data_IF_269595161223
#
_entry.id   IF_269595161223
#
_cell.length_a   1.000
_cell.length_b   1.000
_cell.length_c   1.000
_cell.angle_alpha   90.00
_cell.angle_beta   90.00
_cell.angle_gamma   90.00
#
_symmetry.space_group_name_H-M   'P 1'
#
loop_
_entity.id
_entity.type
_entity.pdbx_description
1 polymer ?
#
# COMPACT_ATOMS: atom_id res chain seq x y z
N UNK A 1 11.06 0.06 9.67
CA UNK A 1 11.76 0.70 11.25
C UNK A 1 12.74 -0.71 11.31
N UNK A 2 13.82 -0.20 11.43
CA UNK A 2 14.80 -1.10 11.59
C UNK A 2 15.20 -1.19 13.69
N UNK A 3 15.09 -2.53 14.01
CA UNK A 3 15.57 -2.72 15.09
C UNK A 3 16.31 -3.36 15.26
N UNK A 4 17.45 -2.45 15.28
CA UNK A 4 18.51 -2.61 16.00
C UNK A 4 19.43 -1.64 16.75
N UNK A 5 19.39 -2.26 18.29
CA UNK A 5 20.00 -2.12 19.57
C UNK A 5 19.53 -1.55 20.36
N UNK A 6 18.25 -2.11 21.06
CA UNK A 6 18.38 -2.14 22.59
C UNK A 6 19.39 -2.71 23.28
N UNK A 7 20.08 -2.14 23.52
CA UNK A 7 21.57 -2.23 24.12
C UNK A 7 22.28 -0.95 24.63
N UNK A 8 22.07 -0.80 25.78
CA UNK A 8 22.47 0.64 27.06
C UNK A 8 21.87 1.37 26.86
N UNK A 9 21.08 1.73 27.38
CA UNK A 9 20.50 3.38 27.97
C UNK A 9 22.12 4.35 28.23
N UNK A 10 22.25 5.15 27.23
CA UNK A 10 23.65 6.06 27.10
C UNK A 10 23.06 7.04 28.83
N UNK A 11 24.20 7.21 29.28
CA UNK A 11 23.83 7.42 30.75
C UNK A 11 23.20 8.90 30.48
N UNK A 12 22.69 9.69 29.55
CA UNK A 12 22.22 10.89 29.21
C UNK A 12 20.70 10.63 28.71
N UNK A 13 20.39 9.13 28.70
CA UNK A 13 18.53 9.29 27.93
C UNK A 13 17.79 9.76 29.31
N UNK A 14 16.69 10.66 28.79
CA UNK A 14 15.61 11.09 29.92
C UNK A 14 14.31 10.44 29.77
N UNK A 15 14.05 9.77 28.54
CA UNK A 15 13.02 9.49 28.16
C UNK A 15 12.87 8.57 26.42
N UNK A 16 11.54 8.26 26.28
CA UNK A 16 11.57 8.02 25.20
C UNK A 16 9.99 8.48 24.12
N UNK A 17 9.60 8.28 23.02
CA UNK A 17 9.16 9.35 22.57
C UNK A 17 8.45 9.13 21.02
N UNK A 18 7.22 9.13 20.30
CA UNK A 18 6.74 9.05 19.09
C UNK A 18 7.16 9.64 18.45
N UNK A 19 7.41 9.74 17.06
CA UNK A 19 7.43 11.09 16.21
C UNK A 19 7.09 10.68 14.76
N UNK A 20 5.88 9.82 14.70
CA UNK A 20 5.42 9.64 13.32
C UNK A 20 4.83 10.91 12.65
N UNK A 21 4.97 11.07 11.44
CA UNK A 21 4.35 12.49 10.70
C UNK A 21 2.63 11.72 10.85
N UNK A 22 2.57 10.94 10.61
CA UNK A 22 1.19 10.60 10.48
C UNK A 22 0.40 9.56 11.21
N UNK A 23 -0.49 9.53 12.27
CA UNK A 23 -1.15 8.84 12.87
C UNK A 23 -2.36 7.63 12.71
N UNK A 24 -2.85 7.17 13.03
CA UNK A 24 -3.93 6.55 12.52
C UNK A 24 -3.60 5.36 11.88
N UNK A 25 -2.41 4.46 11.78
CA UNK A 25 -1.91 3.17 11.05
C UNK A 25 -1.14 2.29 12.29
N UNK A 26 -1.24 1.51 11.89
CA UNK A 26 -0.50 0.05 12.62
C UNK A 26 -0.92 0.39 14.13
N UNK A 27 -1.43 0.38 14.39
CA UNK A 27 -1.76 0.48 16.01
C UNK A 27 -1.24 -0.24 17.05
N UNK A 28 -0.51 -1.34 16.38
CA UNK A 28 0.14 -2.44 17.29
C UNK A 28 1.60 -1.67 17.75
N UNK A 29 2.41 -0.86 16.44
CA UNK A 29 3.18 -0.32 17.32
C UNK A 29 3.33 0.94 18.13
N UNK A 30 2.40 2.09 17.96
CA UNK A 30 1.59 2.67 18.56
C UNK A 30 1.76 2.19 20.14
N UNK A 31 0.73 0.62 20.43
CA UNK A 31 0.22 0.22 21.65
C UNK A 31 1.75 -0.14 22.34
N UNK A 32 2.75 -0.98 21.52
CA UNK A 32 4.09 -1.55 21.70
C UNK A 32 4.69 -0.09 22.42
N UNK A 33 5.02 0.90 21.80
CA UNK A 33 6.23 1.62 22.00
C UNK A 33 5.74 2.68 23.16
N UNK A 34 4.34 2.69 23.14
CA UNK A 34 3.76 3.24 24.39
C UNK A 34 3.84 2.55 25.73
N UNK A 35 4.01 1.44 25.73
CA UNK A 35 4.03 0.37 26.75
C UNK A 35 5.43 0.26 27.15
N UNK A 36 6.47 0.39 26.60
CA UNK A 36 8.16 0.51 26.55
C UNK A 36 8.24 0.99 27.64
N UNK A 37 7.46 2.49 27.61
CA UNK A 37 8.01 3.71 28.72
C UNK A 37 7.83 3.38 29.70
N UNK A 38 7.38 2.22 30.46
CA UNK A 38 7.02 1.52 31.77
C UNK A 38 7.61 0.34 32.17
N UNK A 39 8.69 -0.41 30.83
CA UNK A 39 9.76 -1.11 31.09
C UNK A 39 10.50 -0.88 31.99
N UNK A 40 11.74 -1.37 33.08
CA UNK A 40 12.43 -1.00 33.11
C UNK A 40 14.01 -2.46 32.90
N UNK A 41 13.28 -3.52 32.25
CA UNK A 41 13.95 -4.92 31.74
C UNK A 41 13.48 -4.69 30.69
N UNK A 42 14.10 -5.61 29.62
CA UNK A 42 13.79 -5.80 28.28
C UNK A 42 12.44 -7.09 28.09
N UNK A 43 11.90 -6.44 27.19
CA UNK A 43 10.36 -7.64 27.13
C UNK A 43 10.36 -8.46 25.90
N UNK A 44 9.80 -9.77 26.65
CA UNK A 44 9.51 -10.54 25.02
C UNK A 44 8.44 -10.10 24.34
N UNK A 45 8.90 -9.58 23.31
CA UNK A 45 8.17 -8.99 22.02
C UNK A 45 7.02 -10.45 21.67
N UNK A 46 7.81 -11.18 21.42
CA UNK A 46 7.14 -12.38 20.90
C UNK A 46 5.94 -13.08 21.95
N UNK A 47 6.09 -13.16 23.22
CA UNK A 47 4.95 -13.19 23.96
C UNK A 47 4.11 -12.32 23.68
N UNK A 48 4.13 -10.90 23.77
CA UNK A 48 3.47 -9.35 23.93
C UNK A 48 2.77 -9.80 22.80
N UNK A 49 3.08 -9.91 21.73
CA UNK A 49 2.34 -10.40 20.43
C UNK A 49 1.51 -11.09 19.95
N UNK A 50 1.65 -12.76 21.22
CA UNK A 50 0.92 -13.37 21.13
C UNK A 50 -0.28 -13.43 21.62
N UNK A 51 -0.34 -12.52 22.37
CA UNK A 51 -1.35 -11.88 23.49
C UNK A 51 -2.25 -11.06 22.74
N UNK A 52 -2.24 -10.51 21.89
CA UNK A 52 -2.12 -8.71 21.63
C UNK A 52 -3.51 -9.16 20.78
N UNK A 53 -4.16 -10.13 20.04
CA UNK A 53 -5.32 -10.12 19.96
C UNK A 53 -6.28 -10.51 20.25
N UNK A 54 -6.06 -10.96 21.67
CA UNK A 54 -6.99 -11.65 23.09
C UNK A 54 -6.98 -10.26 22.95
N UNK A 55 -6.35 -9.30 23.71
CA UNK A 55 -6.32 -8.02 24.31
C UNK A 55 -7.29 -6.78 23.31
N UNK A 56 -6.62 -7.06 22.23
CA UNK A 56 -7.12 -6.34 20.96
C UNK A 56 -9.11 -6.77 20.63
N UNK A 57 -8.78 -7.88 20.53
CA UNK A 57 -10.62 -8.57 20.43
C UNK A 57 -11.63 -9.32 21.07
N UNK A 58 -11.05 -9.02 22.35
CA UNK A 58 -11.64 -9.50 23.62
C UNK A 58 -11.89 -11.20 23.58
N UNK A 59 -10.96 -11.81 23.08
CA UNK A 59 -11.57 -13.34 22.79
C UNK A 59 -10.13 -14.40 22.28
N UNK A 60 -9.54 -15.20 23.35
CA UNK A 60 -8.47 -15.81 22.45
C UNK A 60 -8.93 -16.95 21.65
N UNK A 61 -8.09 -16.37 20.63
CA UNK A 61 -8.64 -17.39 19.11
C UNK A 61 -7.48 -17.59 18.70
N UNK A 62 -7.02 -18.80 18.70
CA UNK A 62 -5.76 -19.72 18.54
C UNK A 62 -4.94 -19.44 16.78
N UNK A 63 -6.20 -19.56 16.44
CA UNK A 63 -5.78 -18.83 14.79
C UNK A 63 -5.41 -17.39 14.23
N UNK A 64 -6.23 -16.55 15.05
CA UNK A 64 -5.73 -15.22 15.20
C UNK A 64 -4.35 -14.45 16.07
N UNK A 65 -4.01 -15.63 17.00
CA UNK A 65 -2.64 -15.30 17.39
C UNK A 65 -1.76 -16.24 16.12
N UNK A 66 -1.72 -17.17 15.93
CA UNK A 66 -0.93 -17.46 14.89
C UNK A 66 -1.02 -16.84 13.52
N UNK A 67 -1.45 -16.17 13.45
CA UNK A 67 -2.00 -14.92 11.96
C UNK A 67 -1.11 -14.07 12.82
N UNK A 68 -0.88 -12.93 14.04
CA UNK A 68 -0.07 -12.27 14.52
C UNK A 68 1.03 -12.24 14.68
N UNK A 69 1.53 -13.59 14.93
CA UNK A 69 2.83 -13.76 15.12
C UNK A 69 3.57 -14.23 13.87
N UNK A 70 2.57 -14.61 12.75
CA UNK A 70 3.02 -14.90 11.15
C UNK A 70 3.22 -13.08 10.76
N UNK A 71 2.51 -12.24 11.09
CA UNK A 71 2.58 -10.65 10.82
C UNK A 71 3.56 -10.51 11.43
N UNK A 72 4.46 -10.42 12.34
CA UNK A 72 5.33 -10.24 13.48
C UNK A 72 6.71 -10.77 12.70
N UNK A 73 6.37 -12.13 12.10
CA UNK A 73 7.81 -12.27 12.04
C UNK A 73 7.97 -11.80 10.06
N UNK A 74 6.68 -11.65 9.31
CA UNK A 74 7.07 -10.78 7.89
C UNK A 74 7.07 -9.32 7.87
N UNK A 75 5.57 -8.58 7.50
CA UNK A 75 4.81 -7.05 7.43
C UNK A 75 5.79 -6.11 8.78
N UNK A 76 5.76 -6.97 10.14
CA UNK A 76 6.47 -5.82 11.39
C UNK A 76 8.02 -6.32 11.52
N UNK A 77 8.53 -7.04 10.54
CA UNK A 77 10.17 -7.25 10.86
C UNK A 77 10.83 -6.92 9.98
N UNK A 78 10.96 -5.67 9.62
CA UNK A 78 11.81 -5.06 8.44
C UNK A 78 12.97 -4.40 9.31
N UNK A 79 14.61 -5.41 8.81
CA UNK A 79 15.61 -5.59 9.72
C UNK A 79 16.75 -4.99 8.27
N UNK A 80 16.28 -4.23 7.09
CA UNK A 80 17.19 -4.34 5.46
C UNK A 80 17.93 -2.91 5.60
N UNK A 81 17.24 -2.23 7.19
CA UNK A 81 18.11 -0.84 6.87
C UNK A 81 17.11 0.42 5.86
N UNK A 82 16.66 0.00 5.13
CA UNK A 82 15.76 0.68 4.43
C UNK A 82 14.69 1.54 4.91
N UNK A 83 15.02 3.08 4.79
CA UNK A 83 13.11 4.22 4.55
C UNK A 83 12.23 3.78 4.00
N UNK A 84 11.11 2.72 4.46
CA UNK A 84 10.44 2.66 3.92
C UNK A 84 9.40 3.67 3.47
N UNK A 85 8.29 4.18 2.65
CA UNK A 85 7.60 5.00 2.28
C UNK A 85 6.60 4.39 1.28
N UNK A 86 5.20 4.04 1.33
CA UNK A 86 4.69 3.39 0.58
C UNK A 86 4.07 4.20 -0.72
N UNK A 87 5.09 2.95 -1.73
CA UNK A 87 4.72 3.20 -2.86
C UNK A 87 4.47 2.06 -4.12
N UNK A 88 3.19 1.39 -3.71
CA UNK A 88 2.46 1.08 -4.10
C UNK A 88 1.80 1.70 -5.16
N UNK A 89 1.93 0.64 -6.14
CA UNK A 89 1.48 1.67 -7.93
C UNK A 89 0.29 1.59 -7.89
N UNK A 90 -0.71 1.53 -7.06
CA UNK A 90 -1.96 2.32 -7.07
C UNK A 90 -2.07 3.14 -6.52
N UNK A 91 -1.39 3.80 -5.22
CA UNK A 91 -1.03 5.25 -4.82
C UNK A 91 0.07 5.83 -5.59
N UNK A 92 0.61 5.32 -5.77
CA UNK A 92 1.99 6.20 -6.56
C UNK A 92 2.28 5.75 -8.06
N UNK A 93 1.72 5.89 -9.16
CA UNK A 93 1.85 5.47 -10.39
C UNK A 93 3.08 5.83 -10.93
N UNK A 94 4.10 5.38 -11.32
CA UNK A 94 5.32 6.09 -12.00
C UNK A 94 5.22 7.04 -12.99
N UNK A 95 6.30 7.97 -12.71
CA UNK A 95 5.70 8.92 -13.87
C UNK A 95 7.20 9.19 -14.19
N UNK A 96 7.29 7.97 -15.33
CA UNK A 96 8.54 7.81 -16.62
C UNK A 96 8.37 6.85 -17.80
N UNK A 97 8.99 6.99 -18.57
CA UNK A 97 8.71 6.23 -19.65
C UNK A 97 8.53 4.56 -19.06
N UNK A 98 7.37 4.31 -19.84
CA UNK A 98 7.26 2.61 -19.46
C UNK A 98 8.37 1.72 -19.85
N UNK A 99 8.82 2.25 -20.77
CA UNK A 99 9.99 1.17 -21.29
C UNK A 99 11.38 1.13 -20.69
N UNK A 100 11.69 2.35 -19.25
CA UNK A 100 12.76 2.35 -18.95
C UNK A 100 12.75 1.18 -17.58
N UNK A 101 11.28 1.13 -17.09
CA UNK A 101 10.86 0.40 -16.07
C UNK A 101 11.26 -1.07 -15.99
N UNK A 102 12.31 -1.01 -15.48
CA UNK A 102 12.68 -2.63 -14.85
C UNK A 102 11.94 -3.59 -14.08
N UNK A 103 11.82 -4.64 -14.61
CA UNK A 103 10.96 -5.70 -13.85
C UNK A 103 12.00 -6.51 -13.39
N UNK A 104 12.19 -6.43 -12.42
CA UNK A 104 12.50 -7.52 -11.34
C UNK A 104 12.06 -9.01 -12.19
N UNK A 105 13.34 -9.65 -12.64
CA UNK A 105 13.23 -10.95 -13.09
C UNK A 105 13.15 -11.71 -12.30
N UNK A 106 12.12 -13.17 -11.92
CA UNK A 106 12.33 -13.83 -11.13
C UNK A 106 13.70 -14.25 -11.16
N UNK A 107 14.88 -13.96 -10.72
CA UNK A 107 16.03 -13.48 -11.38
C UNK A 107 16.46 -14.44 -9.82
N UNK A 108 17.14 -16.20 -10.20
CA UNK A 108 17.96 -16.34 -9.57
C UNK A 108 19.08 -15.66 -9.13
N UNK A 109 19.43 -16.16 -7.88
CA UNK A 109 20.81 -15.43 -7.17
C UNK A 109 20.73 -13.90 -6.97
N UNK A 110 19.52 -13.37 -6.12
CA UNK A 110 20.14 -12.47 -5.20
C UNK A 110 20.99 -12.79 -4.26
N UNK A 111 22.27 -13.01 -4.93
CA UNK A 111 23.68 -13.08 -4.27
C UNK A 111 23.50 -11.94 -2.83
N UNK A 112 23.64 -11.61 -1.95
CA UNK A 112 24.05 -10.89 -1.03
C UNK A 112 24.44 -9.37 -1.89
N UNK A 113 24.40 -8.71 -2.16
CA UNK A 113 25.11 -7.46 -2.91
C UNK A 113 24.78 -6.16 -1.64
N UNK A 114 25.92 -5.83 -0.42
CA UNK A 114 25.82 -4.46 -0.38
C UNK A 114 26.18 -3.92 -0.78
N UNK A 115 25.01 -2.82 -1.26
CA UNK A 115 25.42 -1.61 -1.52
C UNK A 115 25.35 -0.64 -0.50
N UNK A 116 26.84 -0.33 0.07
CA UNK A 116 27.17 0.89 1.11
C UNK A 116 26.34 1.62 0.22
N UNK A 117 25.42 2.19 0.62
CA UNK A 117 24.65 3.42 0.83
C UNK A 117 24.50 4.22 2.16
N UNK A 118 25.86 4.74 2.09
CA UNK A 118 25.99 5.91 3.10
C UNK A 118 25.05 6.45 3.56
N UNK A 119 24.71 6.87 4.63
CA UNK A 119 23.41 7.71 5.16
C UNK A 119 23.51 9.10 4.76
N UNK A 120 22.39 9.48 3.57
CA UNK A 120 22.64 10.66 3.16
C UNK A 120 21.59 11.39 4.28
N UNK A 121 21.83 12.16 5.30
CA UNK A 121 21.06 12.91 6.03
C UNK A 121 20.04 14.20 4.18
N UNK A 122 18.70 13.89 4.46
CA UNK A 122 18.14 14.99 4.45
C UNK A 122 18.23 16.11 3.13
N UNK A 123 18.37 15.21 2.34
CA UNK A 123 18.97 15.28 0.85
C UNK A 123 17.26 15.44 -0.05
N UNK A 124 16.75 16.32 -0.69
CA UNK A 124 15.42 15.93 -1.72
C UNK A 124 16.53 15.55 -3.02
N UNK A 125 16.13 13.95 -3.12
CA UNK A 125 16.49 13.66 -4.61
C UNK A 125 16.30 14.41 -5.55
N UNK A 126 17.13 14.73 -6.54
CA UNK A 126 16.95 15.27 -7.70
C UNK A 126 16.30 14.21 -8.10
N UNK A 127 15.21 14.70 -9.56
CA UNK A 127 14.44 13.60 -10.18
C UNK A 127 15.25 12.77 -10.81
N UNK A 128 15.33 11.38 -9.81
CA UNK A 128 15.99 10.08 -10.45
C UNK A 128 14.84 9.70 -11.68
N UNK A 129 15.79 9.31 -12.80
CA UNK A 129 14.63 9.21 -14.43
C UNK A 129 14.44 7.65 -13.96
N UNK A 130 14.87 6.97 -12.79
CA UNK A 130 14.53 5.62 -12.39
C UNK A 130 13.07 5.29 -12.00
N UNK A 131 12.04 4.41 -12.34
CA UNK A 131 11.14 3.99 -11.16
C UNK A 131 11.43 3.22 -9.90
N UNK A 132 10.86 4.79 -8.66
CA UNK A 132 11.33 3.76 -7.00
C UNK A 132 10.47 2.62 -6.99
N UNK A 133 10.77 1.47 -7.30
CA UNK A 133 10.37 0.35 -6.82
C UNK A 133 9.09 0.53 -5.57
N UNK A 134 8.36 -0.24 -5.09
CA UNK A 134 7.85 -0.26 -3.78
C UNK A 134 8.28 -1.63 -3.10
N UNK A 135 9.13 -1.15 -2.13
CA UNK A 135 9.26 -1.42 -1.00
C UNK A 135 9.19 -3.01 -0.53
N UNK A 136 9.82 -4.13 -0.27
CA UNK A 136 9.04 -5.45 -0.18
C UNK A 136 10.02 -6.17 0.82
N UNK A 137 10.10 -6.80 1.83
CA UNK A 137 11.41 -7.14 2.80
C UNK A 137 10.64 -8.10 3.19
N UNK A 138 9.19 -9.07 2.79
CA UNK A 138 8.77 -9.94 3.52
C UNK A 138 7.47 -11.10 2.46
N UNK A 139 7.77 -11.95 3.00
CA UNK A 139 6.95 -12.86 1.75
C UNK A 139 5.55 -12.71 1.50
N UNK A 140 5.02 -12.62 0.29
CA UNK A 140 3.77 -11.88 0.46
C UNK A 140 2.65 -13.34 0.24
N UNK A 141 3.23 -14.85 0.19
CA UNK A 141 2.48 -15.94 0.31
C UNK A 141 2.07 -16.13 1.82
N UNK A 142 2.78 -15.50 3.02
CA UNK A 142 3.05 -15.68 4.29
C UNK A 142 2.01 -14.59 5.28
N UNK A 143 1.73 -13.68 4.01
CA UNK A 143 1.09 -12.53 4.90
C UNK A 143 -0.50 -13.04 4.23
N UNK A 144 -0.53 -13.36 2.79
CA UNK A 144 -1.69 -14.21 2.17
C UNK A 144 -2.43 -15.07 3.26
N UNK A 145 -1.25 -15.82 3.58
CA UNK A 145 -1.90 -16.83 4.60
C UNK A 145 -2.26 -16.50 6.34
N UNK A 146 -1.49 -15.30 6.44
CA UNK A 146 -2.17 -14.85 7.89
C UNK A 146 -3.10 -14.43 7.60
N UNK A 147 -3.88 -13.57 5.91
CA UNK A 147 -5.34 -13.16 5.91
C UNK A 147 -6.14 -14.49 5.82
N UNK A 148 -5.75 -15.58 5.58
CA UNK A 148 -6.38 -16.33 5.71
C UNK A 148 -7.16 -16.98 7.27
N UNK A 149 -5.93 -17.08 7.72
CA UNK A 149 -6.34 -17.39 9.35
C UNK A 149 -7.44 -16.51 9.70
N UNK A 150 -7.13 -14.88 9.25
CA UNK A 150 -8.11 -14.15 9.52
C UNK A 150 -9.79 -14.53 9.30
N UNK A 151 -9.88 -14.91 7.74
CA UNK A 151 -10.80 -14.89 7.37
C UNK A 151 -11.78 -16.48 7.84
N UNK A 152 -10.92 -17.40 8.05
CA UNK A 152 -11.36 -18.60 8.70
C UNK A 152 -12.18 -18.81 9.95
N UNK A 153 -11.34 -17.58 10.92
CA UNK A 153 -11.79 -17.60 12.43
C UNK A 153 -12.25 -15.92 12.38
N UNK A 154 -13.17 -15.34 11.38
CA UNK A 154 -13.76 -13.89 11.98
C UNK A 154 -14.96 -14.19 11.81
N UNK A 155 -15.22 -15.55 11.89
CA UNK A 155 -16.91 -15.38 12.34
C UNK A 155 -17.18 -15.29 14.00
N UNK A 156 -16.02 -15.45 14.34
CA UNK A 156 -16.52 -15.70 16.27
C UNK A 156 -15.86 -14.35 16.45
N UNK A 157 -15.27 -13.25 15.94
CA UNK A 157 -15.06 -11.65 16.54
C UNK A 157 -15.41 -10.70 15.34
N UNK A 158 -16.26 -11.38 14.57
CA UNK A 158 -16.87 -9.79 13.49
C UNK A 158 -17.54 -8.99 14.14
N UNK A 159 -18.35 -9.55 14.95
CA UNK A 159 -18.72 -7.92 16.05
C UNK A 159 -17.42 -6.87 16.10
N UNK A 160 -16.42 -7.46 16.58
CA UNK A 160 -15.45 -6.54 17.18
C UNK A 160 -15.03 -5.35 16.33
N UNK A 161 -14.70 -4.19 16.61
CA UNK A 161 -14.42 -2.93 15.98
C UNK A 161 -13.13 -3.00 14.62
N UNK A 162 -12.55 -3.34 16.20
CA UNK A 162 -10.70 -3.63 16.17
C UNK A 162 -10.24 -4.71 15.13
N UNK A 163 -11.35 -5.99 15.35
CA UNK A 163 -11.06 -6.97 14.08
C UNK A 163 -11.45 -6.15 12.80
N UNK A 164 -12.58 -5.83 12.36
CA UNK A 164 -12.78 -5.16 11.73
C UNK A 164 -11.95 -4.42 10.85
N UNK A 165 -11.05 -3.52 11.68
CA UNK A 165 -9.94 -2.53 11.41
C UNK A 165 -8.93 -3.48 10.78
N UNK A 166 -8.38 -4.82 11.08
CA UNK A 166 -6.97 -5.12 10.96
C UNK A 166 -7.13 -6.45 10.14
N UNK A 167 -8.60 -6.45 9.74
CA UNK A 167 -9.28 -7.39 8.53
C UNK A 167 -8.90 -6.71 7.16
N UNK A 168 -10.04 -5.60 7.25
CA UNK A 168 -9.42 -4.54 6.48
C UNK A 168 -8.32 -4.10 5.95
N UNK A 169 -7.38 -3.63 6.91
CA UNK A 169 -5.90 -3.31 6.66
C UNK A 169 -4.88 -4.57 5.95
N UNK A 170 -4.88 -5.72 6.41
CA UNK A 170 -4.92 -6.95 5.93
C UNK A 170 -5.21 -7.39 4.95
N UNK A 171 -6.22 -7.07 4.76
CA UNK A 171 -6.92 -7.40 3.24
C UNK A 171 -6.29 -6.61 2.01
N UNK A 172 -6.39 -5.07 2.34
CA UNK A 172 -6.07 -4.04 2.02
C UNK A 172 -4.52 -4.64 1.42
N UNK A 173 -3.19 -4.57 1.92
CA UNK A 173 -2.23 -4.56 2.11
C UNK A 173 -1.96 -6.09 1.09
N UNK A 174 -2.58 -6.95 1.28
CA UNK A 174 -2.18 -8.57 0.51
C UNK A 174 -2.72 -8.08 -0.89
N UNK A 175 -3.98 -6.93 -1.12
CA UNK A 175 -4.31 -6.59 -2.53
C UNK A 175 -3.55 -5.83 -3.11
N UNK A 176 -3.09 -4.85 -2.39
CA UNK A 176 -2.29 -4.04 -2.76
C UNK A 176 -0.73 -4.52 -3.40
N UNK A 177 -0.20 -5.35 -2.57
CA UNK A 177 1.06 -5.91 -3.16
C UNK A 177 0.45 -7.09 -4.42
N UNK A 178 -0.64 -7.83 -4.66
CA UNK A 178 -1.08 -8.34 -5.60
C UNK A 178 -1.09 -7.18 -6.71
N UNK A 179 -1.59 -6.36 -6.54
CA UNK A 179 -1.92 -5.34 -7.50
C UNK A 179 -0.19 -4.57 -8.05
N UNK A 180 0.72 -4.52 -7.47
CA UNK A 180 2.08 -4.37 -7.94
C UNK A 180 2.66 -5.22 -8.85
N UNK A 181 2.33 -6.98 -8.76
CA UNK A 181 2.72 -7.53 -9.74
C UNK A 181 1.87 -7.52 -10.75
N UNK A 182 0.49 -6.95 -10.55
CA UNK A 182 -0.30 -7.34 -11.77
C UNK A 182 0.23 -5.85 -13.08
N UNK A 183 0.62 -5.02 -12.12
CA UNK A 183 1.49 -3.68 -12.77
C UNK A 183 2.33 -4.60 -13.58
N UNK A 184 3.26 -4.80 -12.99
CA UNK A 184 4.28 -5.33 -13.67
C UNK A 184 4.34 -6.53 -14.87
N UNK A 185 3.21 -7.26 -14.57
CA UNK A 185 2.59 -7.74 -16.13
C UNK A 185 1.88 -7.01 -17.07
N UNK A 186 1.47 -5.79 -17.05
CA UNK A 186 1.40 -4.64 -17.89
C UNK A 186 2.61 -4.20 -18.31
N UNK A 187 3.80 -3.91 -17.51
CA UNK A 187 4.44 -3.58 -18.05
C UNK A 187 5.87 -4.33 -18.66
N UNK A 188 5.64 -5.46 -18.59
CA UNK A 188 6.22 -6.91 -19.56
C UNK A 188 5.69 -7.23 -20.70
N UNK A 189 4.26 -6.54 -20.80
CA UNK A 189 3.42 -6.90 -22.13
C UNK A 189 3.51 -5.95 -23.10
N UNK A 190 3.82 -4.61 -22.70
CA UNK A 190 4.11 -3.13 -23.26
C UNK A 190 5.56 -3.31 -23.60
N UNK A 191 6.75 -3.87 -22.93
CA UNK A 191 7.52 -4.36 -23.31
C UNK A 191 8.24 -5.09 -24.27
N UNK A 192 7.20 -6.59 -24.39
CA UNK A 192 7.47 -7.17 -25.53
C UNK A 192 5.91 -7.05 -26.23
N UNK A 193 5.64 -5.44 -26.65
CA UNK A 193 4.29 -5.47 -27.81
C UNK A 193 3.46 -6.57 -27.91
N UNK A 194 2.98 -6.91 -26.69
CA UNK A 194 1.83 -7.61 -26.31
C UNK A 194 0.60 -7.00 -25.66
N UNK A 195 -0.27 -6.45 -27.21
CA UNK A 195 -1.37 -5.86 -26.96
C UNK A 195 -2.63 -6.58 -26.02
N UNK A 196 -2.89 -7.99 -26.36
CA UNK A 196 -4.04 -8.74 -25.43
C UNK A 196 -3.02 -8.55 -23.60
N UNK A 197 -2.18 -9.21 -23.47
CA UNK A 197 -1.80 -8.92 -22.17
C UNK A 197 -2.06 -7.30 -21.32
N UNK A 198 -1.51 -6.33 -22.00
CA UNK A 198 -1.63 -5.19 -21.42
C UNK A 198 -2.96 -4.40 -21.84
N UNK A 199 -4.14 -4.91 -22.49
CA UNK A 199 -5.53 -4.94 -22.35
C UNK A 199 -5.88 -5.53 -21.22
N UNK A 200 -5.42 -6.97 -20.80
CA UNK A 200 -6.17 -7.90 -19.79
C UNK A 200 -6.02 -7.59 -18.52
N UNK A 201 -4.34 -7.45 -18.55
CA UNK A 201 -3.73 -6.97 -17.34
C UNK A 201 -4.41 -5.60 -16.78
N UNK A 202 -4.70 -4.24 -17.65
CA UNK A 202 -4.67 -3.17 -17.39
C UNK A 202 -6.40 -3.04 -16.24
N UNK A 203 -6.93 -3.65 -17.50
CA UNK A 203 -8.39 -3.83 -16.87
C UNK A 203 -8.88 -4.20 -15.75
N UNK A 204 -8.34 -5.73 -15.69
CA UNK A 204 -7.72 -6.21 -14.05
C UNK A 204 -7.73 -5.40 -13.37
N UNK A 205 -6.83 -4.64 -13.04
CA UNK A 205 -5.75 -3.75 -11.88
C UNK A 205 -6.70 -2.62 -12.14
N UNK A 206 -7.96 -2.09 -12.81
CA UNK A 206 -9.03 -1.26 -12.70
C UNK A 206 -10.14 -1.82 -12.40
N UNK A 207 -9.94 -2.79 -12.12
CA UNK A 207 -11.45 -3.43 -11.45
C UNK A 207 -11.21 -4.15 -9.68
N UNK A 208 -9.61 -4.40 -9.62
CA UNK A 208 -9.22 -4.65 -8.37
C UNK A 208 -8.93 -3.46 -7.93
N UNK A 209 -8.95 -1.96 -8.38
CA UNK A 209 -8.80 -0.89 -7.39
C UNK A 209 -10.23 -0.04 -6.97
N UNK A 210 -11.16 -0.77 -8.28
CA UNK A 210 -12.73 -0.26 -7.40
C UNK A 210 -12.84 -1.30 -6.38
N UNK A 211 -12.28 -2.79 -6.37
CA UNK A 211 -12.62 -3.38 -5.47
C UNK A 211 -12.16 -3.54 -4.46
N UNK A 212 -11.07 -2.66 -4.51
CA UNK A 212 -10.34 -2.08 -3.17
C UNK A 212 -11.16 -0.65 -2.45
N UNK A 213 -11.51 -0.03 -3.46
CA UNK A 213 -12.81 0.90 -2.20
C UNK A 213 -14.14 0.56 -2.09
N UNK A 214 -14.06 -0.79 -2.66
CA UNK A 214 -15.81 -1.31 -1.80
C UNK A 214 -15.19 -1.79 -0.36
N UNK A 215 -13.67 -2.54 -0.38
CA UNK A 215 -13.39 -2.86 0.89
C UNK A 215 -13.57 -1.92 1.96
N UNK A 216 -12.34 -0.86 1.57
CA UNK A 216 -12.01 0.15 2.24
C UNK A 216 -13.44 0.77 2.66
N UNK A 217 -14.25 0.86 1.65
CA UNK A 217 -16.08 1.47 2.24
C UNK A 217 -16.40 1.09 3.55
N UNK A 218 -15.92 -0.37 3.89
CA UNK A 218 -16.35 -1.35 4.91
C UNK A 218 -16.67 -1.31 6.33
N UNK A 219 -15.43 0.10 6.40
CA UNK A 219 -14.64 0.53 7.82
C UNK A 219 -14.66 1.77 8.21
N UNK A 220 -15.11 2.14 8.97
CA UNK A 220 -15.05 3.97 9.52
C UNK A 220 -13.26 4.78 9.46
N UNK A 221 -12.73 4.03 9.68
CA UNK A 221 -11.32 4.14 9.29
C UNK A 221 -10.44 4.54 8.23
N UNK A 222 -11.42 3.98 7.32
CA UNK A 222 -10.62 4.28 5.70
C UNK A 222 -11.47 4.78 4.72
N UNK A 223 -12.52 5.75 5.35
CA UNK A 223 -13.41 7.06 4.66
C UNK A 223 -12.75 8.21 4.29
N UNK A 224 -12.69 8.87 3.08
CA UNK A 224 -11.82 10.16 2.98
C UNK A 224 -12.96 11.23 3.25
N UNK A 225 -14.38 10.78 3.56
CA UNK A 225 -15.26 11.96 3.86
C UNK A 225 -15.05 12.31 5.39
N UNK A 226 -14.82 11.88 6.41
CA UNK A 226 -14.48 12.14 7.91
C UNK A 226 -13.63 13.21 7.53
N UNK A 227 -12.37 12.61 6.86
CA UNK A 227 -11.03 13.87 6.57
C UNK A 227 -11.49 15.27 5.83
N UNK A 228 -12.00 15.29 5.08
CA UNK A 228 -13.26 16.62 4.25
C UNK A 228 -13.62 17.23 5.00
N UNK A 229 -14.42 16.59 5.56
CA UNK A 229 -15.47 17.39 6.50
C UNK A 229 -15.69 17.99 7.67
N UNK A 230 -14.15 17.17 8.20
CA UNK A 230 -13.10 17.54 9.40
C UNK A 230 -12.39 19.25 9.10
N UNK A 231 -11.61 18.99 7.77
CA UNK A 231 -11.34 20.24 7.56
C UNK A 231 -12.33 21.29 6.90
N UNK A 232 -13.29 20.92 6.65
CA UNK A 232 -14.72 22.05 6.75
C UNK A 232 -15.03 23.03 7.75
N UNK A 233 -15.13 21.75 9.23
CA UNK A 233 -15.98 22.20 9.83
C UNK A 233 -14.85 22.94 11.16
N UNK A 234 -13.58 23.58 10.28
CA UNK A 234 -12.83 24.56 11.05
C UNK A 234 -13.14 25.99 10.44
N UNK A 235 -13.76 25.83 9.26
CA UNK A 235 -13.78 27.52 8.69
C UNK A 235 -14.95 28.18 9.26
N UNK A 236 -14.89 29.43 9.32
CA UNK A 236 -15.68 30.50 9.76
C UNK A 236 -16.99 31.16 9.02
N UNK A 237 -15.99 31.19 7.54
CA UNK A 237 -17.14 31.10 6.34
C UNK A 237 -16.93 30.46 5.06
N UNK A 238 -17.54 30.81 4.04
CA UNK A 238 -17.90 29.57 2.73
C UNK A 238 -16.57 29.51 1.98
N UNK A 239 -15.38 30.65 1.95
CA UNK A 239 -14.15 31.00 1.03
C UNK A 239 -13.17 30.03 1.67
N UNK A 240 -13.51 30.62 3.22
CA UNK A 240 -12.91 29.18 3.69
C UNK A 240 -12.99 28.20 3.89
N UNK A 241 -14.26 28.06 3.74
CA UNK A 241 -14.67 26.06 3.67
C UNK A 241 -14.17 25.60 2.26
N UNK A 242 -14.11 26.13 1.31
CA UNK A 242 -13.70 25.82 -0.22
C UNK A 242 -12.27 25.76 0.30
N UNK A 243 -11.43 26.61 0.85
CA UNK A 243 -10.12 26.69 1.20
C UNK A 243 -9.39 25.62 1.51
N UNK A 244 -10.30 24.99 2.88
CA UNK A 244 -9.82 24.06 3.55
C UNK A 244 -9.95 22.43 3.12
N UNK A 245 -11.41 22.82 2.56
CA UNK A 245 -11.50 21.42 1.67
C UNK A 245 -10.16 21.08 0.41
N UNK A 246 -9.82 22.11 -0.60
CA UNK A 246 -8.87 22.34 -1.26
C UNK A 246 -7.39 22.05 -0.71
N UNK A 247 -6.97 22.43 0.78
CA UNK A 247 -6.36 22.16 1.27
C UNK A 247 -5.87 20.60 2.05
N UNK A 248 -6.52 19.96 2.44
CA UNK A 248 -7.12 18.80 2.52
C UNK A 248 -6.79 17.96 1.57
N UNK A 249 -7.41 17.98 0.72
CA UNK A 249 -7.52 17.30 -0.87
C UNK A 249 -6.11 17.10 -1.11
N UNK A 250 -5.21 18.45 -1.04
CA UNK A 250 -3.96 18.69 -2.12
C UNK A 250 -2.61 18.32 -1.04
N UNK A 251 -3.15 18.02 0.35
CA UNK A 251 -2.42 17.71 1.20
C UNK A 251 -1.82 16.03 0.96
N UNK A 252 -2.93 15.21 0.89
CA UNK A 252 -3.08 13.74 -0.02
C UNK A 252 -2.79 13.57 -1.19
N UNK A 253 -2.77 14.42 -2.00
CA UNK A 253 -2.42 14.19 -3.48
C UNK A 253 -1.31 14.66 -3.99
N UNK A 254 -1.37 16.04 -4.47
CA UNK A 254 -0.73 16.62 -5.38
C UNK A 254 0.57 17.62 -4.63
N UNK A 255 -0.07 17.49 -3.22
CA UNK A 255 0.47 18.37 -2.01
C UNK A 255 1.19 19.81 -2.30
N UNK A 256 1.78 20.14 -2.92
CA UNK A 256 2.04 21.60 -3.69
C UNK A 256 2.16 22.03 -4.82
N UNK A 257 2.24 22.87 -5.40
CA UNK A 257 2.41 23.90 -6.84
C UNK A 257 2.68 22.50 -7.81
N UNK A 258 1.95 22.55 -8.69
CA UNK A 258 2.06 21.64 -10.16
C UNK A 258 2.46 22.64 -11.63
N UNK A 259 3.27 22.43 -12.41
CA UNK A 259 2.57 23.16 -13.85
C UNK A 259 1.94 22.43 -14.79
N UNK A 260 1.65 22.50 -15.85
CA UNK A 260 0.93 21.97 -16.69
C UNK A 260 1.29 20.45 -16.52
N UNK A 261 2.61 20.09 -16.76
CA UNK A 261 3.70 19.04 -17.30
C UNK A 261 4.13 18.86 -16.07
N UNK A 262 4.80 19.38 -15.29
CA UNK A 262 5.24 19.08 -14.11
C UNK A 262 4.39 18.95 -13.04
N UNK A 263 4.89 17.57 -12.21
CA UNK A 263 3.63 17.43 -10.99
C UNK A 263 4.77 17.78 -9.93
N UNK A 264 4.84 18.46 -8.75
CA UNK A 264 5.05 18.19 -7.73
C UNK A 264 5.89 17.10 -7.03
N UNK A 265 7.55 17.47 -6.76
CA UNK A 265 8.34 16.82 -6.16
C UNK A 265 7.65 16.02 -4.91
N UNK A 266 6.62 16.66 -4.15
CA UNK A 266 6.29 16.11 -2.79
C UNK A 266 4.24 15.39 -3.76
N UNK A 267 4.23 14.85 -4.66
CA UNK A 267 3.66 14.32 -5.40
C UNK A 267 3.31 12.99 -4.57
N UNK A 268 1.99 12.51 -4.10
CA UNK A 268 1.89 11.14 -3.24
C UNK A 268 2.66 11.12 -2.27
N UNK A 269 3.27 12.26 -1.67
CA UNK A 269 3.60 11.60 -0.16
C UNK A 269 2.99 11.97 0.43
N UNK A 270 1.77 12.13 0.96
CA UNK A 270 0.13 11.98 1.71
C UNK A 270 -0.14 11.08 1.39
N UNK A 271 -0.33 10.57 0.29
CA UNK A 271 -0.96 9.01 0.02
C UNK A 271 -1.93 8.10 1.17
N UNK A 272 -2.79 8.41 0.51
CA UNK A 272 -3.95 7.10 1.87
C UNK A 272 -4.43 5.96 0.82
N UNK A 273 -4.89 5.02 1.13
CA UNK A 273 -6.19 4.28 1.08
C UNK A 273 -7.08 4.00 1.71
N UNK A 274 -8.40 5.75 0.96
CA UNK A 274 -9.70 5.68 1.44
C UNK A 274 -10.49 5.12 0.06
N UNK A 275 -12.03 5.34 0.46
CA UNK A 275 -12.33 4.45 0.41
C UNK A 275 -12.67 6.63 -0.41
N UNK A 276 -13.04 6.22 -1.80
CA UNK A 276 -14.11 7.61 -2.74
C UNK A 276 -12.22 8.55 -3.00
N UNK A 277 -11.47 8.01 -2.40
CA UNK A 277 -9.92 9.08 -2.60
C UNK A 277 -9.65 7.58 -3.58
N UNK A 278 -9.83 5.97 -3.64
CA UNK A 278 -8.84 5.10 -5.01
C UNK A 278 -9.95 5.11 -6.25
N UNK A 279 -11.23 5.44 -5.86
CA UNK A 279 -12.24 4.90 -6.75
C UNK A 279 -12.20 6.72 -7.58
N UNK A 280 -11.86 8.07 -7.51
CA UNK A 280 -12.45 9.14 -7.79
C UNK A 280 -11.03 9.65 -8.16
N UNK A 281 -9.78 9.46 -7.40
CA UNK A 281 -8.62 9.61 -8.45
C UNK A 281 -7.57 9.08 -8.42
N UNK A 282 -7.21 7.56 -7.64
CA UNK A 282 -5.97 6.57 -8.06
C UNK A 282 -6.60 6.03 -9.26
N UNK A 283 -7.90 5.46 -9.35
CA UNK A 283 -8.43 5.01 -10.67
C UNK A 283 -8.30 5.26 -11.76
N UNK A 284 -9.18 6.52 -11.93
CA UNK A 284 -8.63 7.65 -12.85
C UNK A 284 -7.52 7.48 -13.27
N UNK A 285 -6.61 8.05 -12.54
CA UNK A 285 -5.15 7.96 -12.93
C UNK A 285 -4.61 7.04 -13.52
N UNK A 286 -5.11 5.86 -13.11
CA UNK A 286 -4.75 4.85 -13.43
C UNK A 286 -5.13 4.52 -14.78
N UNK A 287 -6.52 4.82 -15.31
CA UNK A 287 -7.05 4.46 -16.59
C UNK A 287 -6.35 5.65 -17.44
N UNK A 288 -5.90 6.76 -17.41
CA UNK A 288 -4.98 7.47 -17.69
C UNK A 288 -3.90 6.92 -18.52
N UNK A 289 -3.12 6.56 -17.58
CA UNK A 289 -1.69 5.62 -18.25
C UNK A 289 -1.73 4.45 -18.59
N UNK A 290 -3.14 3.62 -18.50
CA UNK A 290 -2.99 2.74 -19.16
C UNK A 290 -3.76 2.37 -20.87
N UNK A 291 -4.63 3.67 -20.70
CA UNK A 291 -5.25 4.34 -22.18
C UNK A 291 -4.02 4.75 -23.16
N UNK A 292 -2.83 5.37 -22.49
CA UNK A 292 -2.18 6.58 -23.15
C UNK A 292 -1.00 5.22 -23.76
N UNK A 293 -0.73 4.12 -22.84
CA UNK A 293 0.33 3.32 -22.79
C UNK A 293 -0.26 2.32 -24.36
N UNK A 294 -1.90 1.76 -24.18
CA UNK A 294 -2.32 1.30 -25.31
C UNK A 294 -2.29 1.78 -26.77
N UNK A 295 -2.45 3.18 -26.60
CA UNK A 295 -2.55 4.14 -27.86
C UNK A 295 -1.49 3.98 -28.54
N UNK A 296 -0.38 4.41 -27.34
CA UNK A 296 1.03 4.36 -28.26
C UNK A 296 1.25 2.87 -28.53
N UNK A 297 1.33 1.46 -28.13
CA UNK A 297 1.35 0.76 -28.94
C UNK A 297 0.46 0.27 -30.43
N UNK A 298 -0.90 0.40 -30.34
CA UNK A 298 -1.80 0.62 -31.23
C UNK A 298 -1.05 1.56 -32.63
N UNK A 299 -0.13 2.68 -32.44
CA UNK A 299 0.31 3.75 -33.13
C UNK A 299 1.56 2.81 -33.62
N UNK A 300 2.29 2.41 -32.71
CA UNK A 300 3.86 2.08 -32.81
C UNK A 300 4.65 3.70 -32.57
N UNK A 301 4.42 4.25 -31.64
CA UNK A 301 4.71 5.32 -31.23
C UNK A 301 5.50 4.67 -29.41
N UNK A 302 6.44 5.80 -29.17
CA UNK A 302 6.86 5.87 -27.76
C UNK A 302 5.76 6.05 -26.84
N UNK A 303 5.51 5.90 -25.82
CA UNK A 303 4.76 7.01 -24.71
C UNK A 303 4.62 8.12 -24.55
N UNK A 304 3.68 8.88 -25.09
CA UNK A 304 3.78 10.16 -24.72
C UNK A 304 3.71 10.78 -23.63
N UNK A 305 5.09 11.34 -23.32
CA UNK A 305 5.11 11.29 -21.55
C UNK A 305 4.42 12.17 -21.30
N UNK A 306 4.85 13.50 -21.81
CA UNK A 306 4.45 14.80 -21.72
C UNK A 306 2.76 15.13 -22.08
N UNK A 307 2.16 14.30 -22.51
CA UNK A 307 0.93 14.86 -23.21
C UNK A 307 0.22 13.70 -21.88
N UNK A 308 0.40 12.66 -21.69
CA UNK A 308 0.39 12.05 -20.37
C UNK A 308 0.26 12.49 -19.05
N UNK A 309 1.21 13.12 -18.85
CA UNK A 309 1.53 13.99 -17.88
C UNK A 309 0.43 14.72 -17.57
N UNK A 310 0.11 15.82 -18.92
CA UNK A 310 -0.95 17.23 -19.13
C UNK A 310 -2.12 16.51 -18.24
N UNK A 311 -3.02 15.09 -19.07
CA UNK A 311 -4.21 15.10 -18.69
C UNK A 311 -3.92 14.63 -17.29
N UNK A 312 -3.12 13.90 -16.41
CA UNK A 312 -3.39 13.90 -15.48
C UNK A 312 -3.30 14.51 -14.29
N UNK A 313 -2.23 15.49 -14.47
CA UNK A 313 -2.47 16.53 -13.70
C UNK A 313 -3.43 17.06 -13.54
N UNK A 314 -4.18 17.52 -14.75
CA UNK A 314 -5.65 18.33 -14.87
C UNK A 314 -6.16 17.36 -14.14
N UNK A 315 -6.35 16.61 -14.73
CA UNK A 315 -7.38 15.46 -13.50
C UNK A 315 -7.38 15.77 -12.13
N UNK A 316 -6.07 15.88 -11.45
CA UNK A 316 -5.32 16.09 -10.31
C UNK A 316 -6.02 17.28 -9.61
N UNK A 317 -5.79 18.32 -10.03
CA UNK A 317 -6.27 19.64 -10.30
C UNK A 317 -7.26 20.09 -10.26
N UNK A 318 -8.17 19.24 -10.81
CA UNK A 318 -9.78 19.38 -10.95
C UNK A 318 -10.34 18.24 -10.06
N UNK A 319 -9.74 17.81 -9.60
CA UNK A 319 -10.44 16.79 -8.25
C UNK A 319 -9.86 17.68 -6.79
N UNK A 320 -8.73 18.09 -7.13
CA UNK A 320 -8.59 18.65 -5.30
C UNK A 320 -9.67 20.57 -5.85
N UNK A 321 -9.89 20.31 -6.89
CA UNK A 321 -11.01 21.82 -6.62
C UNK A 321 -12.38 21.33 -6.82
N UNK A 322 -12.72 20.07 -6.51
CA UNK A 322 -14.06 19.82 -6.57
C UNK A 322 -14.61 19.42 -5.10
N UNK A 323 -15.55 19.91 -5.37
CA UNK A 323 -16.69 19.59 -4.02
C UNK A 323 -17.36 18.90 -3.71
N UNK A 324 -17.38 17.16 -4.39
CA UNK A 324 -18.01 16.12 -4.44
C UNK A 324 -17.93 15.83 -3.21
N UNK A 325 -19.04 15.11 -2.38
CA UNK A 325 -19.38 14.90 -1.12
C UNK A 325 -18.96 13.30 -1.03
N UNK A 326 -18.64 12.41 0.12
CA UNK A 326 -17.81 11.15 0.23
C UNK A 326 -18.67 11.23 1.57
N UNK A 327 -19.42 9.62 1.48
CA UNK A 327 -19.81 9.05 2.75
C UNK A 327 -18.96 9.30 3.78
N UNK A 328 -19.66 9.42 5.19
CA UNK A 328 -18.80 9.79 6.54
C UNK A 328 -19.10 8.71 7.04
N UNK A 329 -20.24 7.21 6.55
CA UNK A 329 -19.97 6.82 7.21
C UNK A 329 -19.87 4.91 6.20
N UNK A 330 -19.42 4.06 7.11
CA UNK A 330 -18.91 2.75 6.52
C UNK A 330 -20.06 2.14 6.13
N UNK A 331 -19.76 1.42 4.77
CA UNK A 331 -20.96 0.18 4.35
C UNK A 331 -21.07 -0.68 3.61
N UNK A 332 -21.28 -2.24 4.04
CA UNK A 332 -20.68 -3.32 3.84
C UNK A 332 -20.13 -3.74 4.77
N UNK A 333 -20.68 -5.32 4.90
CA UNK A 333 -19.71 -6.12 5.76
C UNK A 333 -18.28 -6.40 5.31
N UNK A 334 -17.41 -6.29 6.47
CA UNK A 334 -16.01 -6.11 5.97
C UNK A 334 -15.50 -7.81 5.77
N UNK A 335 -16.23 -8.55 6.88
CA UNK A 335 -15.94 -10.02 6.40
C UNK A 335 -15.88 -10.71 4.82
N UNK A 336 -16.99 -10.28 4.72
CA UNK A 336 -17.76 -10.88 3.69
C UNK A 336 -17.33 -10.60 2.06
N UNK A 337 -16.85 -9.13 2.41
CA UNK A 337 -16.54 -8.35 1.59
C UNK A 337 -14.68 -9.09 1.67
N UNK A 338 -14.06 -9.35 2.63
CA UNK A 338 -12.83 -10.01 2.46
C UNK A 338 -12.39 -11.18 1.99
N UNK A 339 -13.97 -12.13 2.39
CA UNK A 339 -13.57 -13.39 2.02
C UNK A 339 -13.97 -13.32 0.22
N UNK A 340 -15.18 -12.68 -0.39
CA UNK A 340 -15.02 -12.61 -1.74
C UNK A 340 -14.06 -11.60 -2.51
N UNK A 341 -12.94 -10.95 -1.74
CA UNK A 341 -12.02 -10.22 -2.58
C UNK A 341 -10.75 -11.83 -2.67
N UNK A 342 -10.54 -12.18 -1.28
CA UNK A 342 -9.46 -13.18 -0.99
C UNK A 342 -10.33 -14.60 -2.48
N UNK A 343 -11.27 -14.77 -2.29
CA UNK A 343 -11.42 -15.61 -3.39
C UNK A 343 -11.34 -15.45 -5.14
N UNK A 344 -11.76 -13.94 -4.94
CA UNK A 344 -11.31 -13.19 -6.20
C UNK A 344 -10.53 -13.56 -6.91
N UNK A 345 -9.10 -12.96 -6.03
CA UNK A 345 -7.82 -12.58 -6.38
C UNK A 345 -6.56 -13.52 -5.79
N UNK A 346 -6.96 -13.81 -4.67
CA UNK A 346 -5.44 -14.36 -3.92
C UNK A 346 -5.37 -15.99 -3.53
N UNK A 347 -7.13 -16.24 -3.83
CA UNK A 347 -6.96 -18.12 -3.32
C UNK A 347 -6.14 -18.76 -4.24
N UNK A 348 -6.32 -18.23 -5.64
CA UNK A 348 -5.84 -18.88 -7.08
C UNK A 348 -4.47 -18.23 -7.51
N UNK A 349 -3.77 -17.39 -6.60
CA UNK A 349 -2.61 -16.85 -7.07
C UNK A 349 -1.52 -17.77 -6.17
N UNK A 350 -1.51 -18.25 -5.45
CA UNK A 350 -1.06 -20.13 -4.96
C UNK A 350 -0.63 -20.62 -6.16
N UNK A 351 -1.74 -20.86 -6.63
CA UNK A 351 -1.51 -21.98 -7.26
C UNK A 351 -1.23 -21.44 -9.28
N UNK A 352 -1.74 -20.53 -9.67
CA UNK A 352 -0.92 -20.12 -10.61
C UNK A 352 0.39 -19.39 -10.80
N UNK A 353 1.08 -18.71 -9.58
CA UNK A 353 2.19 -18.22 -9.03
C UNK A 353 3.18 -19.38 -9.28
N UNK A 354 2.76 -20.65 -8.25
CA UNK A 354 3.22 -22.04 -8.39
C UNK A 354 3.37 -22.69 -9.77
N UNK A 355 3.12 -22.71 -10.64
CA UNK A 355 2.63 -23.21 -11.86
C UNK A 355 3.44 -22.22 -13.25
N UNK A 356 3.97 -20.88 -12.49
CA UNK A 356 4.72 -19.87 -13.47
C UNK A 356 6.58 -20.59 -12.46
N UNK A 357 6.29 -20.67 -11.43
CA UNK A 357 7.70 -21.06 -10.35
C UNK A 357 7.98 -22.71 -10.46
N UNK A 358 6.65 -23.55 -11.24
CA UNK A 358 7.05 -25.11 -11.22
C UNK A 358 6.95 -25.77 -12.41
N UNK A 359 6.91 -25.20 -13.46
CA UNK A 359 7.74 -25.06 -14.98
C UNK A 359 9.43 -25.37 -15.14
N UNK A 360 9.75 -25.57 -13.55
CA UNK A 360 11.17 -25.62 -13.01
C UNK A 360 11.11 -26.89 -12.44
N UNK A 361 10.38 -27.76 -12.05
CA UNK A 361 10.73 -28.93 -11.03
C UNK A 361 10.82 -30.29 -12.00
N UNK A 362 10.25 -30.44 -13.37
CA UNK A 362 10.66 -31.33 -14.16
C UNK A 362 11.80 -31.83 -14.74
N UNK A 363 12.81 -31.18 -14.12
CA UNK A 363 14.47 -31.38 -14.22
C UNK A 363 15.65 -31.70 -13.66
N UNK A 364 15.12 -31.87 -11.96
CA UNK A 364 15.83 -32.40 -10.98
C UNK A 364 15.89 -33.88 -10.50
N UNK A 365 14.86 -34.56 -11.46
CA UNK A 365 15.03 -36.02 -11.13
C UNK A 365 15.88 -36.67 -12.56
N UNK A 366 16.55 -36.06 -13.32
CA UNK A 366 17.19 -36.47 -14.16
C UNK A 366 18.98 -36.10 -14.32
N UNK A 367 19.63 -35.87 -12.77
CA UNK A 367 20.71 -36.66 -13.22
C UNK A 367 21.37 -36.32 -12.00
N UNK A 368 22.03 -37.54 -11.45
CA UNK A 368 22.42 -38.13 -10.10
C UNK A 368 22.02 -38.63 -9.29
#
# INVERSE_FOLDING_TARGET
MVWSGIGWYGIGMVGTGMCMEGIEQNPIVYDLMSEMAFHHEPMDVEMWIDLYPTRRYGKPISGLQLAWKMLYHTIYNCTDGVNDKNRDVIVAFPDVDPSIIIIPEVSKAAKHQYIDRRLSEGHMKEVSDSYDQPHLWYSTIDVIYALKLFLDNGDEVSNSQTFRYDLVDLTRQALAKYANQVFLKVIDGYQHNDIKQVTFYSQHFLDLVKDLDILLASHDGFLLGPCLESAKRLAKDSEQEKQFEWNARTQITMWFDSTEIEASLLRDYGNKYWSGLLQDYYGPRAAIYFKYLLASMVKGESFPLEDWRREWISLTNKWQSSRKLFSVKASGDALNISRWLFDKYLRNANSKMAYDLVGYDAVKSASM
#
